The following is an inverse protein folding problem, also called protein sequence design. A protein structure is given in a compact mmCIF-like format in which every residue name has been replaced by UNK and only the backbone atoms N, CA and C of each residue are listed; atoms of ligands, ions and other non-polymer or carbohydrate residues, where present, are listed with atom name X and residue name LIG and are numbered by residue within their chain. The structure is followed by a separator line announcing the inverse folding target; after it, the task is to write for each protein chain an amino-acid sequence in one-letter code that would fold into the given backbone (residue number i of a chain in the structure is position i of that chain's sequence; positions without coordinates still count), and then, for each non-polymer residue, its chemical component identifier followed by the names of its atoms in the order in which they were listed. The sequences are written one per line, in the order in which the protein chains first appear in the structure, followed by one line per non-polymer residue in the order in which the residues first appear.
data_IF_028205290319
#
_entry.id   IF_028205290319
#
_cell.length_a   1.000
_cell.length_b   1.000
_cell.length_c   1.000
_cell.angle_alpha   90.00
_cell.angle_beta   90.00
_cell.angle_gamma   90.00
#
_symmetry.space_group_name_H-M   'P 1'
#
loop_
_entity.id
_entity.type
_entity.pdbx_description
1 polymer ?
#
# COMPACT_ATOMS: atom_id res chain seq x y z
N UNK A 1 -29.51 26.67 16.68
CA UNK A 1 -29.04 26.94 17.77
C UNK A 1 -27.70 26.01 17.80
N UNK A 2 -26.74 26.48 18.34
CA UNK A 2 -25.31 25.57 17.66
C UNK A 2 -25.03 24.99 19.06
N UNK A 3 -25.41 23.47 18.79
CA UNK A 3 -25.07 22.24 19.42
C UNK A 3 -23.57 22.50 19.81
N UNK A 4 -22.93 22.88 20.79
CA UNK A 4 -21.08 22.86 21.12
C UNK A 4 -20.80 21.33 21.26
N UNK A 5 -19.88 21.01 20.02
CA UNK A 5 -19.28 19.58 20.25
C UNK A 5 -17.92 19.97 21.45
N UNK A 6 -19.02 19.11 22.32
CA UNK A 6 -18.14 19.25 23.77
C UNK A 6 -16.72 18.37 23.52
N UNK A 7 -15.80 19.11 22.94
CA UNK A 7 -14.33 19.03 23.19
C UNK A 7 -14.01 18.12 24.82
N UNK A 8 -13.56 16.96 24.93
CA UNK A 8 -13.24 16.01 26.19
C UNK A 8 -11.74 17.25 25.72
N UNK A 9 -11.99 17.88 27.56
CA UNK A 9 -10.64 18.44 27.96
C UNK A 9 -9.71 17.47 27.67
N UNK A 10 -8.34 17.37 26.56
CA UNK A 10 -7.66 16.73 26.56
C UNK A 10 -6.97 16.96 25.28
N UNK A 11 -8.09 16.23 24.34
CA UNK A 11 -7.42 16.19 22.90
C UNK A 11 -7.50 17.16 21.81
N UNK A 12 -6.19 18.06 21.22
CA UNK A 12 -5.81 18.94 19.85
C UNK A 12 -6.80 18.75 18.91
N UNK A 13 -6.98 17.09 18.96
CA UNK A 13 -7.86 16.92 17.57
C UNK A 13 -9.73 16.76 18.08
N UNK A 14 -10.26 16.95 16.55
CA UNK A 14 -11.50 16.69 16.71
C UNK A 14 -11.64 15.30 16.26
N UNK A 15 -12.74 14.48 17.49
CA UNK A 15 -13.16 12.95 17.13
C UNK A 15 -14.00 12.36 16.17
N UNK A 16 -14.35 13.37 15.46
CA UNK A 16 -16.14 13.02 14.81
C UNK A 16 -15.83 13.95 13.62
N UNK A 17 -16.44 12.97 12.65
CA UNK A 17 -16.94 14.41 11.40
C UNK A 17 -17.60 15.52 11.63
N UNK A 18 -17.43 16.64 10.74
CA UNK A 18 -17.85 18.17 10.35
C UNK A 18 -19.61 17.48 10.03
N UNK A 19 -19.67 18.71 11.05
CA UNK A 19 -21.71 18.73 10.68
C UNK A 19 -21.50 19.28 9.60
N UNK A 20 -21.40 18.90 8.35
CA UNK A 20 -21.64 19.79 7.26
C UNK A 20 -22.27 18.67 6.13
N UNK A 21 -22.89 20.04 4.82
CA UNK A 21 -23.45 18.82 3.69
C UNK A 21 -22.32 18.95 2.15
N UNK A 22 -20.88 19.96 3.08
CA UNK A 22 -19.85 19.74 2.01
C UNK A 22 -18.97 19.01 2.16
N UNK A 23 -18.25 18.55 1.26
CA UNK A 23 -17.00 17.75 1.12
C UNK A 23 -16.08 17.73 2.18
N UNK A 24 -15.94 16.98 3.41
CA UNK A 24 -14.96 17.10 4.40
C UNK A 24 -13.54 17.64 3.94
N UNK A 25 -12.92 18.59 4.29
CA UNK A 25 -11.54 19.51 3.68
C UNK A 25 -10.19 18.43 4.05
N UNK A 26 -10.73 16.96 4.47
CA UNK A 26 -9.63 16.37 4.45
C UNK A 26 -8.83 15.13 3.25
N UNK A 27 -10.57 15.34 2.51
CA UNK A 27 -10.76 13.97 1.38
C UNK A 27 -9.10 14.65 0.25
N UNK A 28 -9.25 15.04 0.17
CA UNK A 28 -7.82 15.55 -0.82
C UNK A 28 -6.66 14.87 -0.54
N UNK A 29 -6.50 15.32 1.06
CA UNK A 29 -5.01 14.55 1.54
C UNK A 29 -5.26 12.88 1.63
N UNK A 30 -6.22 12.24 1.61
CA UNK A 30 -6.64 11.22 1.95
C UNK A 30 -5.95 10.28 0.47
N UNK A 31 -6.51 10.81 -0.30
CA UNK A 31 -7.11 10.68 -1.60
C UNK A 31 -5.17 10.86 -2.51
N UNK A 32 -4.48 11.86 -1.78
CA UNK A 32 -3.83 11.97 -3.00
C UNK A 32 -2.36 10.88 -2.03
N UNK A 33 -2.49 10.98 -1.11
CA UNK A 33 -1.61 9.99 -0.49
C UNK A 33 -2.10 8.32 -0.84
N UNK A 34 -3.32 8.25 -1.35
CA UNK A 34 -3.58 6.79 -1.78
C UNK A 34 -2.74 6.96 -3.07
N UNK A 35 -3.15 7.30 -3.94
CA UNK A 35 -2.44 7.56 -5.22
C UNK A 35 -1.59 7.52 -5.41
N UNK A 36 -0.39 8.21 -4.09
CA UNK A 36 0.99 8.26 -4.05
C UNK A 36 1.68 6.61 -3.31
N UNK A 37 0.78 6.48 -2.64
CA UNK A 37 1.19 4.82 -1.75
C UNK A 37 0.99 4.01 -3.15
N UNK A 38 -0.12 3.53 -3.81
CA UNK A 38 -0.09 2.62 -5.61
C UNK A 38 0.99 3.30 -5.79
N UNK A 39 1.00 4.12 -5.93
CA UNK A 39 2.44 4.28 -7.37
C UNK A 39 3.84 3.62 -6.63
N UNK A 40 4.15 3.97 -5.19
CA UNK A 40 5.05 3.60 -4.36
C UNK A 40 5.19 1.65 -4.64
N UNK A 41 3.84 1.22 -4.00
CA UNK A 41 3.52 0.09 -3.85
C UNK A 41 4.15 -0.92 -5.25
N UNK A 42 3.40 -0.80 -6.48
CA UNK A 42 3.16 -1.27 -7.65
C UNK A 42 4.63 -0.50 -8.23
N UNK A 43 5.00 0.63 -8.48
CA UNK A 43 6.52 0.37 -9.29
C UNK A 43 7.58 -0.24 -8.85
N UNK A 44 7.89 -0.09 -7.01
CA UNK A 44 8.76 -1.12 -6.68
C UNK A 44 7.95 -2.95 -7.12
N UNK A 45 7.04 -2.71 -6.72
CA UNK A 45 6.79 -4.89 -7.25
C UNK A 45 6.96 -5.10 -8.55
N UNK A 46 6.87 -3.80 -9.58
CA UNK A 46 6.94 -4.12 -10.85
C UNK A 46 8.39 -4.67 -11.59
N UNK A 47 9.24 -3.73 -10.85
CA UNK A 47 10.29 -3.86 -11.29
C UNK A 47 11.23 -5.14 -10.06
N UNK A 48 10.57 -5.50 -8.73
CA UNK A 48 11.24 -6.74 -8.06
C UNK A 48 11.60 -7.86 -8.56
N UNK A 49 11.09 -8.48 -9.24
CA UNK A 49 11.99 -9.58 -10.55
C UNK A 49 13.03 -9.42 -11.02
N UNK A 50 12.64 -8.54 -11.55
CA UNK A 50 13.80 -7.85 -12.66
C UNK A 50 15.25 -7.75 -11.35
N UNK A 51 14.71 -6.73 -10.38
CA UNK A 51 16.00 -6.49 -9.88
C UNK A 51 16.81 -7.36 -9.33
N UNK A 52 15.92 -8.75 -8.52
CA UNK A 52 16.30 -9.58 -8.08
C UNK A 52 17.21 -10.71 -8.98
N UNK A 53 17.13 -10.33 -10.24
CA UNK A 53 17.89 -11.30 -11.31
C UNK A 53 18.99 -11.00 -12.49
N UNK A 54 18.89 -9.65 -12.30
CA UNK A 54 19.60 -8.57 -12.84
C UNK A 54 20.21 -7.39 -12.03
N UNK A 55 20.34 -7.16 -11.11
CA UNK A 55 20.81 -5.88 -10.43
C UNK A 55 20.82 -6.28 -8.68
N UNK A 56 21.07 -7.12 -8.38
CA UNK A 56 21.38 -7.50 -6.94
C UNK A 56 22.58 -8.12 -6.88
N UNK A 57 23.23 -7.45 -5.47
CA UNK A 57 24.97 -7.78 -5.71
C UNK A 57 25.57 -7.79 -4.50
N UNK A 58 26.89 -8.73 -4.14
CA UNK A 58 27.42 -9.27 -3.05
C UNK A 58 27.45 -7.67 -2.25
N UNK A 59 28.28 -8.23 -0.91
CA UNK A 59 28.52 -7.03 -0.20
C UNK A 59 29.56 -6.34 -0.51
N UNK A 60 30.41 -6.76 -1.51
CA UNK A 60 31.66 -6.44 -2.28
C UNK A 60 31.71 -6.28 -3.45
N UNK A 61 30.01 -6.01 -3.82
CA UNK A 61 29.80 -5.27 -5.10
C UNK A 61 29.83 -5.90 -6.81
N UNK A 62 30.31 -7.59 -6.21
CA UNK A 62 30.03 -8.55 -7.49
C UNK A 62 28.77 -8.66 -7.77
N UNK A 63 28.29 -9.33 -8.64
CA UNK A 63 26.90 -9.79 -8.88
C UNK A 63 26.63 -10.89 -8.32
N UNK A 64 25.41 -11.08 -7.71
CA UNK A 64 24.79 -11.68 -6.83
C UNK A 64 23.31 -12.34 -7.75
N UNK A 65 23.33 -12.13 -8.77
CA UNK A 65 21.81 -12.37 -9.34
C UNK A 65 21.12 -13.74 -8.60
N UNK A 66 20.05 -13.56 -8.35
CA UNK A 66 19.48 -14.97 -8.15
C UNK A 66 18.88 -15.40 -9.12
N UNK A 67 18.59 -17.30 -8.68
CA UNK A 67 17.95 -18.00 -10.09
C UNK A 67 16.41 -17.16 -9.98
N UNK A 68 15.77 -17.57 -11.38
CA UNK A 68 14.26 -17.03 -11.66
C UNK A 68 13.46 -17.80 -10.57
N UNK A 69 13.80 -19.21 -9.60
CA UNK A 69 12.80 -19.53 -8.88
C UNK A 69 12.77 -19.44 -7.45
N UNK A 70 14.23 -18.46 -7.10
CA UNK A 70 14.31 -18.03 -6.09
C UNK A 70 14.12 -16.85 -6.31
N UNK A 71 13.93 -15.97 -7.32
CA UNK A 71 13.23 -14.71 -7.58
C UNK A 71 11.83 -14.77 -7.19
N UNK A 72 11.06 -15.66 -7.57
CA UNK A 72 10.04 -16.00 -7.96
C UNK A 72 9.27 -16.11 -6.28
N UNK A 73 10.21 -17.44 -5.86
CA UNK A 73 9.75 -17.21 -4.11
C UNK A 73 10.09 -16.11 -3.32
N UNK A 74 10.94 -15.01 -3.65
CA UNK A 74 11.02 -13.82 -2.81
C UNK A 74 10.14 -13.26 -2.87
N UNK A 75 9.85 -13.00 -4.28
CA UNK A 75 8.21 -12.47 -4.89
C UNK A 75 7.08 -12.52 -4.35
N UNK A 76 6.60 -13.95 -4.31
CA UNK A 76 5.21 -14.76 -3.90
C UNK A 76 5.50 -14.42 -2.11
N UNK A 77 6.82 -14.92 -1.47
CA UNK A 77 6.84 -14.37 0.07
C UNK A 77 6.29 -13.21 0.24
N UNK A 78 7.07 -12.40 -0.40
CA UNK A 78 6.72 -10.79 0.02
C UNK A 78 5.20 -10.68 -0.27
N UNK A 79 4.79 -10.59 -1.25
CA UNK A 79 3.23 -10.47 -1.69
C UNK A 79 2.16 -10.98 -0.25
N UNK A 80 2.30 -12.64 0.03
CA UNK A 80 1.91 -13.30 1.11
C UNK A 80 1.99 -12.43 2.00
N UNK A 81 3.33 -11.85 2.52
CA UNK A 81 3.68 -10.86 4.18
C UNK A 81 2.60 -9.53 3.82
N UNK A 82 2.32 -8.82 2.52
CA UNK A 82 1.95 -7.38 2.00
C UNK A 82 0.57 -7.88 2.54
N UNK A 83 0.00 -9.13 2.40
CA UNK A 83 -1.64 -9.27 2.18
C UNK A 83 -1.75 -10.10 3.55
N UNK A 84 -0.89 -10.52 4.38
CA UNK A 84 -1.24 -10.89 5.77
C UNK A 84 -1.29 -10.02 7.05
N UNK A 85 -0.32 -9.11 6.75
CA UNK A 85 -0.02 -7.94 7.69
C UNK A 85 -1.44 -6.73 8.08
N UNK A 86 -2.12 -6.69 7.36
CA UNK A 86 -3.31 -5.89 7.30
C UNK A 86 -3.98 -6.67 8.74
N UNK A 87 -3.84 -7.68 9.18
CA UNK A 87 -4.22 -8.21 10.22
C UNK A 87 -3.50 -7.74 11.61
N UNK A 88 -2.37 -7.08 11.24
CA UNK A 88 -1.47 -6.51 12.37
C UNK A 88 -2.07 -5.10 12.08
N UNK A 89 -2.01 -4.17 11.56
CA UNK A 89 -2.58 -3.19 10.95
C UNK A 89 -3.47 -2.82 11.70
N UNK A 90 -4.93 -3.83 11.43
CA UNK A 90 -6.33 -3.76 12.17
C UNK A 90 -6.05 -3.34 13.65
N UNK A 91 -5.29 -4.75 14.34
CA UNK A 91 -5.51 -4.91 15.87
C UNK A 91 -4.68 -3.65 15.91
N UNK A 92 -3.72 -2.94 15.37
CA UNK A 92 -2.66 -1.81 15.69
C UNK A 92 -3.77 -0.46 15.83
N UNK A 93 -4.77 -0.41 15.02
CA UNK A 93 -5.78 0.34 14.50
C UNK A 93 -6.83 0.88 15.43
N UNK A 94 -7.40 -0.29 15.49
CA UNK A 94 -8.92 -0.36 16.28
C UNK A 94 -8.49 -0.68 17.98
N UNK A 95 -7.38 -1.26 18.01
CA UNK A 95 -7.15 -1.60 19.51
C UNK A 95 -6.33 -0.44 20.08
N UNK A 96 -5.31 0.12 19.61
CA UNK A 96 -4.18 0.76 20.96
C UNK A 96 -3.86 2.05 20.02
N UNK A 97 -3.61 2.36 19.21
CA UNK A 97 -3.52 3.50 18.43
C UNK A 97 -4.49 4.83 17.61
N UNK A 98 -5.45 4.23 17.14
CA UNK A 98 -6.31 4.78 16.26
C UNK A 98 -5.75 4.83 15.17
N UNK A 99 -6.70 4.46 13.88
CA UNK A 99 -5.77 4.97 12.73
C UNK A 99 -5.35 5.70 12.18
N UNK A 100 -5.51 7.03 12.60
CA UNK A 100 -4.28 8.39 12.06
C UNK A 100 -3.30 8.06 12.07
N UNK A 101 -2.66 7.71 13.42
CA UNK A 101 -1.28 7.43 13.67
C UNK A 101 -0.98 6.16 13.71
N UNK A 102 -1.46 5.10 13.27
CA UNK A 102 -1.14 3.59 12.66
C UNK A 102 -0.57 4.00 11.24
N UNK A 103 -1.24 4.99 10.66
CA UNK A 103 -1.33 5.32 8.84
C UNK A 103 -0.04 5.91 8.95
N UNK A 104 0.25 7.21 9.81
CA UNK A 104 1.51 7.64 9.89
C UNK A 104 2.56 7.20 10.42
N UNK A 105 2.45 6.30 11.44
CA UNK A 105 3.99 5.07 12.24
C UNK A 105 4.14 4.03 10.44
N UNK A 106 3.30 3.48 10.25
CA UNK A 106 3.57 2.50 9.37
C UNK A 106 4.00 3.23 7.76
N UNK A 107 3.51 4.17 7.67
CA UNK A 107 4.09 4.54 6.43
C UNK A 107 5.51 5.35 6.09
N UNK A 108 5.95 6.10 7.92
CA UNK A 108 7.42 5.82 7.86
C UNK A 108 7.86 4.41 8.01
N UNK A 109 7.41 3.36 8.28
CA UNK A 109 7.98 2.18 8.33
C UNK A 109 8.12 1.44 6.87
N UNK A 110 7.31 2.19 5.99
CA UNK A 110 7.13 2.08 4.21
C UNK A 110 8.49 3.09 3.38
N UNK A 111 8.43 3.92 4.83
CA UNK A 111 8.97 5.10 3.31
C UNK A 111 11.23 4.45 3.80
N UNK A 112 11.28 4.04 5.18
CA UNK A 112 11.89 3.51 5.48
C UNK A 112 13.10 2.02 4.58
N UNK A 113 11.61 1.20 4.19
CA UNK A 113 12.12 -0.24 3.44
C UNK A 113 12.32 0.15 1.93
N UNK A 114 11.63 1.22 1.48
CA UNK A 114 12.54 2.10 0.37
C UNK A 114 13.42 2.54 0.34
N UNK A 115 13.96 3.37 1.28
CA UNK A 115 15.14 3.80 1.58
C UNK A 115 16.18 2.43 1.56
N UNK A 116 16.09 1.67 2.04
CA UNK A 116 17.17 0.18 2.68
C UNK A 116 17.32 -0.63 1.19
N UNK A 117 15.95 -0.52 0.08
CA UNK A 117 16.29 -1.15 -1.07
C UNK A 117 16.98 0.09 -2.10
N UNK A 118 16.46 1.14 -1.79
CA UNK A 118 17.66 2.22 -2.45
C UNK A 118 19.13 2.01 -2.28
N UNK A 119 19.26 2.56 -0.86
CA UNK A 119 20.82 2.16 -0.45
C UNK A 119 21.40 1.10 -0.86
N UNK A 120 21.13 0.08 -0.45
CA UNK A 120 21.87 -1.50 -0.28
C UNK A 120 21.10 -2.24 -1.37
N UNK A 121 21.54 -3.01 -1.94
CA UNK A 121 20.93 -3.64 -2.91
C UNK A 121 21.74 -5.20 -2.90
N UNK A 122 22.26 -5.97 -1.62
CA UNK A 122 22.20 -7.35 -1.49
C UNK A 122 21.16 -7.77 -1.02
N UNK A 123 21.28 -8.95 -0.63
CA UNK A 123 20.17 -10.14 -0.57
C UNK A 123 19.86 -9.35 1.40
N UNK A 124 20.69 -9.08 1.95
CA UNK A 124 20.23 -8.12 3.18
C UNK A 124 19.88 -6.68 3.35
N UNK A 125 19.91 -5.89 1.88
CA UNK A 125 19.18 -5.22 1.70
C UNK A 125 17.82 -5.59 1.18
N UNK A 126 17.32 -6.18 0.27
CA UNK A 126 16.33 -6.75 -0.12
C UNK A 126 15.46 -7.18 1.22
N UNK A 127 16.11 -8.16 2.23
CA UNK A 127 15.05 -8.65 3.11
C UNK A 127 14.59 -7.71 4.14
N UNK A 128 15.43 -6.66 4.65
CA UNK A 128 15.16 -5.31 5.06
C UNK A 128 14.40 -4.68 4.68
N UNK A 129 13.80 -4.11 3.41
CA UNK A 129 13.45 -3.12 2.88
C UNK A 129 11.83 -4.01 1.93
N UNK A 130 12.35 -5.39 1.85
CA UNK A 130 10.85 -5.69 1.70
C UNK A 130 9.92 -6.34 3.04
N UNK A 131 11.02 -6.20 4.35
CA UNK A 131 10.00 -6.66 5.69
C UNK A 131 9.47 -5.59 5.87
N UNK A 132 9.79 -4.06 5.98
CA UNK A 132 9.66 -2.59 6.73
C UNK A 132 8.33 -2.48 5.27
N UNK A 133 8.54 -2.81 4.15
CA UNK A 133 7.44 -2.67 2.92
C UNK A 133 6.14 -3.26 3.18
N UNK A 134 6.58 -4.65 3.54
CA UNK A 134 5.22 -5.58 4.00
C UNK A 134 4.65 -4.72 5.05
N UNK A 135 5.15 -5.12 6.27
CA UNK A 135 5.14 -4.34 7.09
C UNK A 135 4.00 -2.89 7.01
N UNK A 136 4.95 -1.84 6.82
CA UNK A 136 4.19 -0.53 6.10
C UNK A 136 2.77 -0.61 5.32
N UNK A 137 2.92 -1.20 4.06
CA UNK A 137 2.00 -1.05 3.20
C UNK A 137 0.92 -1.84 3.72
N UNK A 138 1.31 -3.49 4.02
CA UNK A 138 -0.24 -4.20 4.33
C UNK A 138 -1.06 -3.24 5.67
N UNK A 139 -0.09 -3.18 6.63
CA UNK A 139 -0.71 -2.33 8.08
C UNK A 139 -1.63 -1.56 7.94
N UNK A 140 -0.68 -0.31 6.26
CA UNK A 140 -1.75 0.66 6.55
C UNK A 140 -3.13 0.41 5.75
N UNK A 141 -3.31 -0.74 4.87
CA UNK A 141 -4.50 -0.79 4.06
C UNK A 141 -5.81 -1.24 4.75
N UNK A 142 -6.09 -1.62 5.76
CA UNK A 142 -7.22 -1.43 6.31
C UNK A 142 -7.32 -0.14 7.43
N UNK A 143 -6.47 1.18 7.57
CA UNK A 143 -6.97 2.16 8.24
C UNK A 143 -7.41 3.17 7.20
N UNK A 144 -6.96 3.58 6.05
CA UNK A 144 -7.09 4.28 5.39
C UNK A 144 -8.59 4.78 4.49
N UNK A 145 -9.30 3.25 4.10
CA UNK A 145 -10.06 3.32 3.51
C UNK A 145 -11.04 3.81 4.80
N UNK A 146 -10.95 3.20 6.00
CA UNK A 146 -11.57 3.40 6.99
C UNK A 146 -11.65 4.62 7.62
N UNK A 147 -10.58 5.06 7.84
CA UNK A 147 -10.32 6.50 7.98
C UNK A 147 -10.80 7.42 7.00
N UNK A 148 -11.25 7.39 5.65
CA UNK A 148 -11.67 8.35 5.00
C UNK A 148 -13.21 8.04 5.17
N UNK A 149 -13.65 7.15 4.97
CA UNK A 149 -15.36 6.89 6.36
C UNK A 149 -15.58 7.84 7.44
N UNK A 150 -14.70 7.36 8.06
CA UNK A 150 -14.63 7.95 9.48
C UNK A 150 -14.85 10.22 9.27
N UNK A 151 -14.66 10.35 7.84
CA UNK A 151 -14.90 11.74 7.30
C UNK A 151 -16.18 12.24 7.53
N UNK A 152 -17.12 11.11 7.01
CA UNK A 152 -18.39 11.56 6.82
C UNK A 152 -19.23 11.61 7.90
N UNK A 153 -19.92 12.16 7.79
CA UNK A 153 -21.16 11.77 8.96
C UNK A 153 -22.93 12.11 8.15
N UNK A 154 -23.74 11.96 9.05
CA UNK A 154 -25.35 11.70 7.90
C UNK A 154 -25.31 12.94 7.44
N UNK A 155 -25.06 14.06 7.28
CA UNK A 155 -25.38 15.08 6.90
C UNK A 155 -24.85 15.61 5.39
N UNK A 156 -23.74 14.69 4.87
CA UNK A 156 -22.45 14.22 3.99
C UNK A 156 -22.34 13.07 3.40
N UNK A 157 -23.62 11.68 3.84
CA UNK A 157 -23.18 10.49 3.61
C UNK A 157 -22.93 10.16 1.94
N UNK A 158 -23.94 10.90 1.85
CA UNK A 158 -24.42 10.94 0.26
C UNK A 158 -23.00 11.08 -1.22
N UNK A 159 -21.95 12.10 -0.07
CA UNK A 159 -20.86 12.29 -1.00
C UNK A 159 -19.98 11.09 -1.22
N UNK A 160 -19.94 9.86 -0.24
CA UNK A 160 -18.99 8.67 0.35
C UNK A 160 -18.88 8.36 -1.30
N UNK A 161 -20.13 7.76 -1.78
CA UNK A 161 -19.85 6.79 -3.08
C UNK A 161 -18.82 7.59 -4.09
N UNK A 162 -19.07 8.48 -4.66
CA UNK A 162 -18.50 10.21 -5.11
C UNK A 162 -16.85 9.93 -4.70
N UNK A 163 -16.66 9.81 -3.42
CA UNK A 163 -15.51 10.12 -3.26
C UNK A 163 -14.83 8.76 -3.19
N UNK A 164 -15.27 7.15 -2.85
CA UNK A 164 -14.94 5.99 -3.45
C UNK A 164 -14.42 6.09 -4.92
N UNK A 165 -15.23 6.46 -5.30
CA UNK A 165 -14.76 6.91 -7.32
C UNK A 165 -13.60 7.31 -7.25
N UNK A 166 -13.15 8.40 -6.56
CA UNK A 166 -11.92 8.97 -7.13
C UNK A 166 -11.12 8.40 -6.17
N UNK A 167 -11.44 7.83 -5.08
CA UNK A 167 -10.40 7.15 -4.39
C UNK A 167 -9.62 5.67 -5.64
N UNK A 168 -10.76 5.37 -5.60
CA UNK A 168 -10.24 4.20 -7.00
C UNK A 168 -9.52 4.30 -8.19
N UNK A 169 -10.04 5.85 -8.39
CA UNK A 169 -9.45 5.82 -9.90
C UNK A 169 -7.69 6.58 -9.20
N UNK A 170 -7.85 6.70 -7.93
CA UNK A 170 -6.58 7.59 -7.81
C UNK A 170 -5.53 6.01 -7.47
N UNK A 171 -6.54 5.25 -6.76
CA UNK A 171 -5.69 3.69 -6.99
C UNK A 171 -5.31 3.64 -8.58
N UNK A 172 -6.40 2.84 -9.51
CA UNK A 172 -5.61 2.58 -10.56
C UNK A 172 -4.31 3.94 -11.18
N UNK A 173 -4.99 4.98 -11.44
CA UNK A 173 -3.77 5.84 -11.75
C UNK A 173 -2.67 5.61 -10.80
N UNK A 174 -1.98 5.82 -9.94
CA UNK A 174 -1.29 5.48 -9.77
C UNK A 174 -0.67 4.39 -9.71
N UNK A 175 -0.93 3.29 -9.64
CA UNK A 175 -0.37 1.85 -10.27
C UNK A 175 -0.08 1.90 -11.92
N UNK A 176 -0.51 1.84 -12.52
CA UNK A 176 -0.40 2.65 -14.21
C UNK A 176 0.73 3.32 -14.26
N UNK A 177 0.99 4.23 -13.93
CA UNK A 177 1.57 5.13 -13.85
C UNK A 177 3.27 4.78 -13.56
N UNK A 178 3.21 3.98 -12.14
CA UNK A 178 4.15 3.55 -11.54
C UNK A 178 4.83 2.54 -12.47
N UNK A 179 3.73 0.84 -12.91
CA UNK A 179 4.13 0.27 -13.83
C UNK A 179 4.87 1.02 -15.54
N UNK A 180 4.74 1.96 -15.72
CA UNK A 180 5.41 2.59 -17.30
C UNK A 180 6.53 3.26 -16.38
N UNK A 181 6.31 4.06 -15.70
CA UNK A 181 7.77 4.78 -15.43
C UNK A 181 8.67 4.04 -14.74
N UNK A 182 8.77 3.31 -13.36
CA UNK A 182 9.69 2.42 -12.81
C UNK A 182 10.45 2.19 -13.32
N UNK A 183 10.13 0.97 -14.18
CA UNK A 183 10.81 -0.12 -15.14
C UNK A 183 11.82 0.92 -15.54
N UNK A 184 10.93 2.07 -16.46
CA UNK A 184 11.94 3.05 -17.65
C UNK A 184 12.91 3.36 -16.07
N UNK A 185 12.78 4.00 -14.98
CA UNK A 185 13.88 4.84 -14.17
C UNK A 185 14.70 3.47 -13.66
N UNK A 186 14.39 2.32 -13.72
CA UNK A 186 15.99 1.31 -13.19
C UNK A 186 16.49 0.84 -14.42
N UNK A 187 16.21 1.08 -16.13
CA UNK A 187 16.84 0.64 -17.20
C UNK A 187 17.66 2.49 -16.87
N UNK A 188 17.18 3.24 -17.13
CA UNK A 188 18.39 4.65 -17.37
C UNK A 188 18.84 5.26 -16.59
N UNK A 189 18.72 5.00 -14.90
CA UNK A 189 19.28 5.20 -13.83
C UNK A 189 19.79 4.39 -13.01
N UNK A 190 19.03 2.92 -13.15
CA UNK A 190 19.50 1.97 -12.04
C UNK A 190 18.51 1.96 -10.93
N UNK A 191 18.79 0.98 -10.21
CA UNK A 191 18.12 0.22 -9.11
C UNK A 191 17.84 1.13 -7.81
N UNK A 192 19.37 2.20 -7.60
CA UNK A 192 18.75 3.12 -6.79
C UNK A 192 18.11 3.86 -6.58
N UNK A 193 17.74 4.79 -7.88
CA UNK A 193 16.99 5.94 -8.75
C UNK A 193 15.47 5.24 -8.47
N UNK A 194 15.14 3.70 -9.06
CA UNK A 194 13.88 2.94 -9.16
C UNK A 194 13.72 2.91 -7.72
N UNK A 195 14.20 2.77 -6.81
CA UNK A 195 13.83 2.54 -6.10
C UNK A 195 13.65 4.03 -4.83
N UNK A 196 14.67 4.79 -4.92
CA UNK A 196 14.26 5.93 -3.91
C UNK A 196 13.11 6.83 -4.78
N UNK A 197 12.64 6.99 -6.02
CA UNK A 197 11.49 7.56 -6.42
C UNK A 197 10.31 7.76 -6.03
N UNK A 198 9.99 6.58 -6.03
CA UNK A 198 8.29 5.98 -5.37
C UNK A 198 8.56 6.04 -3.78
N UNK A 199 9.91 5.71 -3.00
CA UNK A 199 10.13 5.80 -1.86
C UNK A 199 10.18 7.45 -1.34
N UNK A 200 10.68 8.61 -1.78
CA UNK A 200 10.58 9.60 -1.75
C UNK A 200 9.08 10.15 -2.09
N UNK A 201 8.33 10.03 -3.31
CA UNK A 201 6.81 10.42 -3.16
C UNK A 201 6.02 9.88 -2.35
N UNK A 202 6.70 8.40 -1.42
CA UNK A 202 5.36 7.87 -0.15
C UNK A 202 5.63 8.81 0.51
N UNK A 203 6.95 9.20 0.85
CA UNK A 203 7.35 10.09 1.87
C UNK A 203 6.89 11.69 1.73
N UNK A 204 6.05 12.44 1.05
CA UNK A 204 6.14 13.24 0.14
C UNK A 204 4.34 13.27 0.72
N UNK A 205 4.12 12.29 0.38
CA UNK A 205 2.55 11.84 0.67
C UNK A 205 2.32 11.58 1.66
N UNK A 206 3.37 11.21 2.64
CA UNK A 206 3.29 11.27 4.50
C UNK A 206 3.17 12.32 4.60
N UNK A 207 4.00 13.28 4.42
CA UNK A 207 4.26 14.74 5.02
C UNK A 207 2.56 15.12 4.31
N UNK A 208 2.31 15.40 3.40
CA UNK A 208 1.00 16.00 2.93
C UNK A 208 -0.45 15.43 3.71
N UNK A 209 -0.08 14.28 4.34
CA UNK A 209 -1.34 13.39 4.86
C UNK A 209 -1.34 14.07 6.34
N UNK A 210 0.13 13.74 6.74
CA UNK A 210 0.22 14.91 8.39
C UNK A 210 -0.18 15.97 7.91
N UNK A 211 0.14 16.72 7.03
CA UNK A 211 -0.39 18.50 7.37
C UNK A 211 -1.73 18.68 6.93
N UNK A 212 -2.52 17.22 6.87
CA UNK A 212 -4.13 17.91 7.22
C UNK A 212 -4.64 16.92 8.27
N UNK A 213 -3.93 16.84 9.00
CA UNK A 213 -3.76 16.57 10.83
C UNK A 213 -5.03 17.40 11.51
N UNK A 214 -4.90 18.38 10.85
CA UNK A 214 -6.11 19.39 11.55
C UNK A 214 -7.41 19.81 10.80
N UNK A 215 -7.31 18.72 9.81
CA UNK A 215 -8.81 18.59 9.27
C UNK A 215 -9.88 17.52 9.63
N UNK A 216 -8.64 16.41 9.77
CA UNK A 216 -9.48 14.94 10.14
C UNK A 216 -10.15 14.98 11.41
N UNK A 217 -11.03 14.02 11.12
CA UNK A 217 -11.68 13.24 12.02
C UNK A 217 -10.72 12.50 13.05
N UNK A 218 -10.28 12.40 13.93
CA UNK A 218 -9.52 11.22 14.71
C UNK A 218 -10.53 10.54 15.24
N UNK A 219 -10.82 9.55 15.18
CA UNK A 219 -11.49 8.19 15.73
C UNK A 219 -10.57 8.16 17.09
N UNK A 220 -10.92 7.82 17.96
CA UNK A 220 -9.95 6.85 19.05
C UNK A 220 -10.17 5.48 18.75
N UNK A 221 -9.34 4.99 19.53
CA UNK A 221 -9.40 3.24 19.18
C UNK A 221 -10.55 2.68 20.24
N UNK A 222 -11.15 1.55 19.79
CA UNK A 222 -12.20 1.29 20.34
C UNK A 222 -11.58 -0.08 21.10
N UNK A 223 -10.60 -0.36 21.17
CA UNK A 223 -10.04 -1.12 22.33
C UNK A 223 -10.27 -2.89 21.60
N UNK A 224 -9.87 -3.41 22.20
CA UNK A 224 -9.64 -5.11 22.15
C UNK A 224 -10.70 -5.84 22.20
N UNK A 225 -12.13 -5.14 22.39
CA UNK A 225 -13.66 -6.15 22.42
C UNK A 225 -14.13 -6.49 20.86
N UNK A 226 -13.49 -6.17 19.98
CA UNK A 226 -13.60 -6.66 18.40
C UNK A 226 -13.24 -8.40 18.47
N UNK A 227 -11.55 -8.48 19.07
CA UNK A 227 -11.11 -9.67 19.29
C UNK A 227 -12.16 -10.73 19.76
N UNK A 228 -12.64 -10.28 21.02
CA UNK A 228 -13.37 -11.42 21.07
C UNK A 228 -14.96 -11.77 20.78
N UNK A 229 -15.23 -10.85 19.91
CA UNK A 229 -16.25 -10.67 19.01
C UNK A 229 -16.19 -11.72 17.89
N UNK A 230 -14.71 -11.72 17.06
CA UNK A 230 -14.15 -12.33 16.10
C UNK A 230 -14.62 -13.45 16.25
N UNK A 231 -13.97 -14.04 17.81
CA UNK A 231 -14.00 -15.92 18.09
C UNK A 231 -14.87 -16.15 18.58
N UNK A 232 -16.34 -15.09 18.60
CA UNK A 232 -17.19 -15.63 19.07
C UNK A 232 -17.96 -17.07 17.94
N UNK A 233 -18.80 -17.27 18.69
CA UNK A 233 -19.83 -18.50 17.77
C UNK A 233 -20.08 -17.65 16.38
N UNK A 234 -20.65 -16.93 16.65
CA UNK A 234 -21.42 -16.24 15.51
C UNK A 234 -20.03 -15.47 14.61
N UNK A 235 -19.30 -14.99 14.92
CA UNK A 235 -17.92 -14.61 14.51
C UNK A 235 -17.15 -16.08 13.54
N UNK A 236 -16.88 -16.81 14.58
CA UNK A 236 -16.29 -18.22 13.69
C UNK A 236 -17.23 -18.64 12.99
N UNK A 237 -18.71 -18.86 12.87
CA UNK A 237 -19.52 -19.30 11.53
C UNK A 237 -19.40 -18.51 10.32
N UNK A 238 -19.31 -16.94 10.69
CA UNK A 238 -19.08 -15.68 9.91
C UNK A 238 -18.50 -16.06 9.37
N UNK A 239 -17.00 -16.15 9.64
CA UNK A 239 -15.02 -16.54 9.08
C UNK A 239 -16.23 -17.82 8.42
N UNK A 240 -16.20 -18.80 8.62
CA UNK A 240 -16.08 -20.31 7.72
C UNK A 240 -16.74 -19.92 7.03
N UNK A 241 -18.34 -19.13 6.72
CA UNK A 241 -18.79 -18.95 5.26
C UNK A 241 -18.03 -18.40 4.73
N UNK A 242 -16.92 -17.16 4.99
CA UNK A 242 -16.52 -15.71 4.52
C UNK A 242 -14.95 -16.73 3.44
N UNK A 243 -14.42 -17.84 4.25
CA UNK A 243 -13.39 -18.44 4.15
C UNK A 243 -14.05 -19.30 2.60
N UNK A 244 -14.70 -20.18 2.58
CA UNK A 244 -15.43 -20.85 1.65
C UNK A 244 -15.50 -20.21 0.11
N UNK A 245 -15.82 -18.71 0.13
CA UNK A 245 -15.78 -17.81 -0.52
C UNK A 245 -14.44 -17.30 -1.15
N UNK A 246 -13.57 -16.84 0.06
CA UNK A 246 -12.44 -17.01 -0.56
C UNK A 246 -11.54 -17.57 -0.87
N UNK A 247 -11.39 -18.95 -0.33
CA UNK A 247 -10.83 -19.74 -1.03
C UNK A 247 -10.74 -19.99 -2.44
N UNK A 248 -11.88 -19.34 -3.28
CA UNK A 248 -12.16 -19.30 -4.69
C UNK A 248 -11.66 -18.36 -5.31
N UNK A 249 -11.92 -16.67 -4.46
CA UNK A 249 -10.90 -15.57 -4.60
C UNK A 249 -9.45 -15.85 -4.42
N UNK A 250 -9.20 -16.84 -4.07
CA UNK A 250 -7.79 -17.26 -3.58
C UNK A 250 -6.88 -17.62 -4.71
N UNK A 251 -7.68 -18.86 -5.57
CA UNK A 251 -7.16 -19.35 -6.96
C UNK A 251 -7.16 -18.16 -8.20
N UNK A 252 -7.66 -17.47 -7.80
CA UNK A 252 -7.96 -15.75 -8.94
C UNK A 252 -6.33 -15.54 -8.74
N UNK A 253 -6.77 -14.33 -7.73
CA UNK A 253 -5.09 -13.78 -6.87
C UNK A 253 -3.93 -14.64 -7.60
N UNK A 254 -4.00 -15.62 -7.29
CA UNK A 254 -3.01 -16.91 -7.07
C UNK A 254 -2.26 -16.90 -9.10
N UNK A 255 -3.02 -16.68 -9.68
CA UNK A 255 -3.17 -16.86 -10.96
C UNK A 255 -2.43 -15.02 -11.66
N UNK A 256 -3.54 -14.43 -11.02
CA UNK A 256 -3.53 -12.75 -11.45
C UNK A 256 -1.69 -12.47 -10.82
N UNK A 257 -1.15 -12.95 -9.80
CA UNK A 257 -0.08 -12.63 -8.98
C UNK A 257 1.34 -12.82 -9.91
N UNK A 258 0.72 -13.82 -11.06
CA UNK A 258 1.85 -14.24 -12.05
C UNK A 258 1.87 -13.16 -13.02
N UNK A 259 1.66 -12.01 -13.02
CA UNK A 259 1.66 -10.81 -13.58
C UNK A 259 2.56 -9.92 -13.62
N UNK A 260 3.44 -9.89 -12.10
CA UNK A 260 4.93 -9.39 -11.39
C UNK A 260 5.70 -10.61 -11.34
N UNK A 261 5.87 -11.68 -11.90
CA UNK A 261 6.79 -13.13 -11.69
C UNK A 261 7.10 -13.29 -13.25
N UNK A 262 6.30 -14.43 -13.15
CA UNK A 262 6.44 -15.24 -14.43
C UNK A 262 6.33 -14.88 -15.93
N UNK A 263 5.05 -13.59 -15.87
CA UNK A 263 4.77 -13.45 -16.96
C UNK A 263 6.19 -11.98 -17.51
N UNK A 264 6.77 -11.40 -16.43
CA UNK A 264 7.53 -10.74 -16.65
C UNK A 264 8.49 -11.20 -17.24
N UNK A 265 9.10 -11.96 -16.77
CA UNK A 265 10.53 -13.64 -16.93
C UNK A 265 10.19 -13.48 -18.34
N UNK A 266 9.10 -14.45 -18.67
CA UNK A 266 8.34 -14.66 -20.22
C UNK A 266 8.53 -13.32 -21.32
N UNK A 267 8.41 -12.43 -20.82
CA UNK A 267 8.54 -11.19 -21.89
C UNK A 267 9.91 -10.94 -22.48
N UNK A 268 10.51 -11.74 -21.22
CA UNK A 268 11.93 -11.62 -21.69
C UNK A 268 12.70 -12.42 -23.24
N UNK A 269 11.70 -13.38 -23.54
CA UNK A 269 11.66 -14.33 -24.53
C UNK A 269 11.08 -13.89 -25.89
N UNK A 270 10.04 -12.52 -25.91
CA UNK A 270 9.22 -12.51 -26.65
C UNK A 270 9.17 -10.98 -27.30
N UNK A 271 8.97 -11.10 -28.44
CA UNK A 271 8.99 -9.70 -29.70
C UNK A 271 7.96 -8.45 -28.44
N UNK A 272 8.59 -7.47 -28.18
CA UNK A 272 8.54 -6.22 -27.44
C UNK A 272 7.89 -5.29 -28.22
N UNK A 273 8.14 -5.30 -29.66
CA UNK A 273 8.49 -4.18 -30.56
C UNK A 273 6.56 -3.63 -30.47
N UNK A 274 5.85 -2.86 -30.23
CA UNK A 274 4.74 -2.05 -30.01
C UNK A 274 4.52 -0.65 -30.81
N UNK A 275 4.18 -0.88 -32.58
CA UNK A 275 4.32 -0.07 -33.22
C UNK A 275 5.87 0.83 -33.50
N UNK A 276 6.30 0.24 -33.16
CA UNK A 276 7.86 0.78 -33.50
C UNK A 276 8.28 1.07 -32.20
N UNK A 277 7.72 1.01 -31.39
CA UNK A 277 8.57 1.28 -29.62
C UNK A 277 9.04 -0.07 -28.68
N UNK A 278 9.88 -0.50 -28.26
CA UNK A 278 10.22 -1.53 -27.44
C UNK A 278 9.10 -1.44 -26.25
N UNK A 279 8.86 -2.20 -25.99
CA UNK A 279 8.27 -2.04 -24.13
C UNK A 279 8.79 -2.99 -23.19
N UNK A 280 9.56 -2.04 -22.20
CA UNK A 280 9.99 -3.32 -21.07
C UNK A 280 9.44 -4.56 -20.59
N UNK A 281 9.67 -5.77 -19.98
CA UNK A 281 9.33 -6.69 -19.67
C UNK A 281 8.42 -6.32 -18.49
N UNK A 282 9.06 -5.51 -17.53
CA UNK A 282 7.83 -5.50 -16.44
C UNK A 282 6.84 -4.28 -16.95
N UNK A 283 7.00 -3.81 -17.58
CA UNK A 283 6.18 -2.23 -18.33
C UNK A 283 4.96 -3.40 -19.07
N UNK A 284 4.63 -4.52 -19.47
CA UNK A 284 3.52 -5.32 -19.27
C UNK A 284 2.47 -5.64 -18.85
N UNK A 285 2.54 -5.35 -17.12
CA UNK A 285 1.88 -5.44 -15.90
C UNK A 285 0.79 -3.83 -16.41
N UNK A 286 1.30 -3.21 -16.79
CA UNK A 286 0.41 -1.74 -17.30
C UNK A 286 -1.15 -2.21 -17.95
N UNK A 287 -0.44 -2.87 -19.00
CA UNK A 287 -1.65 -3.76 -20.01
C UNK A 287 -2.68 -3.46 -19.50
#
# INVERSE_FOLDING_TARGET
MAGSQAMKAGNKYRTGPLKTRRLPPGIGFIIGNEGAERFSYYGMRAILIVFMTQYLLNADGTAAMLSEDEAKGWFHLFVSAVYFTPLLGALISDGLLGKYRTIILLSLVYCLGHLALALDHTVTGLTIGLGLIALGAGGIKPCVSSHMGDQFGQSNEHLLSRVFGWFYFAINLGAFLSMLATPWLLEQYGASVAFAVPGLLMLLATLLFWSGRNRFAHVPPSGMGFVSEVFSGSGLKTLARLSMIYLFVAVFWALFDQTGSSWVLQAQHMDRDLFGFEILPSQMQAA
#
